data_IF_756436772613
#
_entry.id   IF_756436772613
#
_cell.length_a   1.000
_cell.length_b   1.000
_cell.length_c   1.000
_cell.angle_alpha   90.00
_cell.angle_beta   90.00
_cell.angle_gamma   90.00
#
_symmetry.space_group_name_H-M   'P 1'
#
loop_
_entity.id
_entity.type
_entity.pdbx_description
1 polymer ?
#
# COMPACT_ATOMS: atom_id res chain seq x y z
N UNK A 1 -7.89 -11.81 -2.91
CA UNK A 1 -7.15 -11.18 -3.77
C UNK A 1 -5.37 -12.26 -2.93
N UNK A 2 -4.72 -12.31 -3.89
CA UNK A 2 -3.57 -12.66 -3.64
C UNK A 2 -2.37 -11.43 -3.66
N UNK A 3 -1.52 -11.91 -2.67
CA UNK A 3 -0.81 -11.31 -2.70
C UNK A 3 -0.14 -10.35 -3.55
N UNK A 4 0.30 -11.06 -4.57
CA UNK A 4 0.98 -10.96 -5.78
C UNK A 4 -0.24 -9.98 -6.36
N UNK A 5 -1.15 -9.93 -6.57
CA UNK A 5 -2.14 -9.13 -6.93
C UNK A 5 -1.97 -7.88 -6.47
N UNK A 6 -1.93 -7.84 -4.71
CA UNK A 6 -2.58 -6.60 -3.86
C UNK A 6 -1.18 -5.61 -4.06
N UNK A 7 0.18 -6.33 -4.30
CA UNK A 7 1.35 -5.80 -4.72
C UNK A 7 1.58 -5.08 -5.56
N UNK A 8 0.80 -5.40 -6.67
CA UNK A 8 1.26 -5.29 -8.10
C UNK A 8 -0.40 -3.77 -7.96
N UNK A 9 -1.62 -3.56 -7.38
CA UNK A 9 -1.87 -2.33 -7.64
C UNK A 9 -1.56 -1.71 -6.18
N UNK A 10 -0.90 -1.93 -5.16
CA UNK A 10 -0.10 -0.87 -4.65
C UNK A 10 0.88 -0.15 -5.41
N UNK A 11 1.53 -1.38 -6.32
CA UNK A 11 2.96 -0.64 -6.92
C UNK A 11 2.30 0.33 -8.44
N UNK A 12 1.05 -0.04 -8.71
CA UNK A 12 0.67 0.78 -9.79
C UNK A 12 -0.20 2.16 -9.28
N UNK A 13 -0.68 1.91 -8.14
CA UNK A 13 -1.22 2.85 -7.81
C UNK A 13 0.12 4.34 -7.22
N UNK A 14 1.21 3.93 -6.70
CA UNK A 14 2.46 4.66 -6.01
C UNK A 14 2.45 5.33 -7.87
N UNK A 15 2.93 4.38 -8.74
CA UNK A 15 3.23 4.81 -10.04
C UNK A 15 2.48 5.61 -10.63
N UNK A 16 1.76 5.65 -10.45
CA UNK A 16 -0.02 6.56 -11.10
C UNK A 16 -0.25 8.02 -10.66
N UNK A 17 0.17 7.66 -8.82
CA UNK A 17 -0.26 9.05 -7.82
C UNK A 17 1.98 10.07 -8.24
N UNK A 18 2.41 9.27 -8.04
CA UNK A 18 3.95 10.17 -8.27
C UNK A 18 4.34 10.03 -9.72
N UNK A 19 3.78 9.81 -10.53
CA UNK A 19 4.35 10.03 -11.64
C UNK A 19 5.56 9.01 -12.02
N UNK A 20 5.90 8.47 -11.06
CA UNK A 20 7.11 7.39 -11.38
C UNK A 20 7.28 5.91 -11.96
N UNK A 21 8.12 5.41 -12.75
CA UNK A 21 8.46 4.11 -13.19
C UNK A 21 9.41 3.23 -12.43
N UNK A 22 9.24 2.38 -12.36
CA UNK A 22 10.22 1.24 -12.12
C UNK A 22 10.59 1.28 -10.54
N UNK A 23 9.20 1.40 -9.85
CA UNK A 23 9.52 2.16 -8.38
C UNK A 23 10.30 0.29 -7.41
N UNK A 24 11.66 0.88 -6.93
CA UNK A 24 11.75 -0.68 -6.25
C UNK A 24 11.55 -0.71 -5.06
N UNK A 25 11.64 -1.89 -4.66
CA UNK A 25 11.05 -2.01 -2.59
C UNK A 25 11.69 -1.01 -1.88
N UNK A 26 12.76 -0.59 -2.18
CA UNK A 26 12.85 0.12 -1.53
C UNK A 26 13.14 1.81 -1.63
N UNK A 27 12.33 2.07 -2.60
CA UNK A 27 12.03 3.45 -2.44
C UNK A 27 10.90 4.14 -1.74
N UNK A 28 11.60 5.42 -0.99
CA UNK A 28 10.14 5.48 -0.33
C UNK A 28 9.47 6.47 -1.07
N UNK A 29 8.62 6.61 -0.42
CA UNK A 29 7.18 7.27 -0.59
C UNK A 29 7.39 8.41 -0.98
N UNK A 30 7.93 9.25 0.26
CA UNK A 30 8.18 10.95 0.00
C UNK A 30 9.71 11.15 -0.35
N UNK A 31 10.54 10.09 -0.37
CA UNK A 31 11.55 10.51 -1.36
C UNK A 31 11.10 11.17 -2.84
N UNK A 32 10.43 9.77 -3.00
CA UNK A 32 10.16 9.97 -4.78
C UNK A 32 9.04 10.76 -4.98
N UNK A 33 8.69 12.34 -4.62
CA UNK A 33 7.97 13.43 -4.38
C UNK A 33 6.92 13.30 -3.61
N UNK A 34 6.24 11.83 -3.10
CA UNK A 34 4.77 12.33 -2.19
C UNK A 34 5.04 13.26 -0.84
N UNK A 35 3.86 13.50 -0.44
CA UNK A 35 3.22 14.50 0.30
C UNK A 35 2.18 14.18 0.98
N UNK A 36 1.71 14.53 2.01
CA UNK A 36 0.31 14.69 2.62
C UNK A 36 -0.48 14.39 1.75
N UNK A 37 -0.99 15.09 0.82
CA UNK A 37 -2.42 15.39 -0.04
C UNK A 37 -2.06 13.68 -0.59
N UNK A 38 -1.01 13.26 -1.38
CA UNK A 38 -0.79 12.30 -2.51
C UNK A 38 -0.91 11.19 -1.40
N UNK A 39 -0.35 10.85 -0.04
CA UNK A 39 -0.67 9.90 1.06
C UNK A 39 -1.98 9.96 1.03
N UNK A 40 -2.95 10.83 1.46
CA UNK A 40 -4.10 10.77 1.73
C UNK A 40 -4.99 10.24 0.40
N UNK A 41 -4.84 10.46 -1.03
CA UNK A 41 -5.09 9.76 -1.68
C UNK A 41 -4.30 8.51 -2.25
N UNK A 42 -3.62 8.06 -1.97
CA UNK A 42 -3.19 6.56 -2.17
C UNK A 42 -3.62 6.02 -1.05
N UNK A 43 -4.55 6.37 -0.01
CA UNK A 43 -5.12 5.49 1.24
C UNK A 43 -5.84 5.76 0.46
N UNK A 44 -6.62 6.41 0.38
CA UNK A 44 -8.11 6.31 -0.29
C UNK A 44 -8.12 5.43 -1.05
N UNK A 45 -7.32 5.26 -2.30
CA UNK A 45 -7.25 4.40 -3.18
C UNK A 45 -7.06 3.40 -3.18
N UNK A 46 -6.63 2.70 -1.56
CA UNK A 46 -6.09 1.43 -1.67
C UNK A 46 -7.52 1.19 -1.09
N UNK A 47 -7.62 1.78 0.09
CA UNK A 47 -8.98 1.46 0.47
C UNK A 47 -10.26 0.75 0.27
N UNK A 48 -10.69 1.54 -1.47
CA UNK A 48 -11.13 1.19 -1.99
C UNK A 48 -11.24 -0.04 -3.32
N UNK A 49 -9.75 0.22 -3.29
CA UNK A 49 -9.48 -1.36 -4.41
C UNK A 49 -9.16 -2.42 -3.55
N UNK A 50 -8.82 -2.65 -2.01
CA UNK A 50 -8.32 -3.91 -1.63
C UNK A 50 -9.35 -3.92 -0.83
N UNK A 51 -10.49 -2.94 -0.62
CA UNK A 51 -11.62 -3.48 0.21
C UNK A 51 -11.40 -3.09 1.30
N UNK A 52 -10.34 -2.29 2.25
CA UNK A 52 -9.95 -2.40 3.35
C UNK A 52 -10.47 -1.48 4.43
N UNK A 53 -10.89 -0.38 3.73
CA UNK A 53 -11.83 0.50 4.92
C UNK A 53 -10.66 1.23 5.73
N UNK A 54 -11.27 1.25 6.79
CA UNK A 54 -10.61 2.01 7.89
C UNK A 54 -9.16 1.44 8.45
N UNK A 55 -9.68 -0.02 7.95
CA UNK A 55 -8.01 -1.13 8.78
C UNK A 55 -6.61 0.00 7.51
N UNK A 56 -6.85 0.32 6.86
CA UNK A 56 -5.33 1.21 6.15
C UNK A 56 -6.08 2.71 6.87
N UNK A 57 -4.94 3.46 7.07
CA UNK A 57 -4.86 5.01 7.49
C UNK A 57 -3.52 5.39 6.80
N UNK A 58 -3.70 6.46 7.35
CA UNK A 58 -2.70 7.58 6.48
C UNK A 58 -1.42 7.18 7.25
N UNK A 59 -1.42 7.08 8.28
CA UNK A 59 -0.39 7.06 9.45
C UNK A 59 0.60 5.63 9.22
N UNK A 60 -0.28 4.98 8.59
CA UNK A 60 0.82 3.25 7.69
C UNK A 60 1.63 3.35 7.19
N UNK A 61 1.06 4.54 6.11
CA UNK A 61 2.23 4.89 5.09
C UNK A 61 3.51 6.10 5.78
N UNK A 62 2.99 6.48 6.97
CA UNK A 62 4.65 7.30 7.87
C UNK A 62 5.04 6.06 8.10
N UNK A 63 4.56 4.94 8.87
CA UNK A 63 5.51 4.12 9.20
C UNK A 63 5.88 3.49 8.47
N UNK A 64 5.76 2.94 7.15
CA UNK A 64 6.20 1.86 6.73
C UNK A 64 6.33 2.57 5.19
N UNK A 65 7.52 3.64 5.06
CA UNK A 65 7.45 4.48 3.70
C UNK A 65 7.75 4.15 2.39
N UNK A 66 8.38 2.99 2.50
CA UNK A 66 9.02 2.24 1.52
C UNK A 66 7.69 1.55 1.04
N UNK A 67 8.11 0.87 -0.61
CA UNK A 67 7.07 0.55 -0.96
C UNK A 67 7.09 -1.39 -1.05
N UNK A 68 8.44 -1.50 -0.33
CA UNK A 68 8.57 -2.73 0.25
C UNK A 68 7.93 -2.82 1.77
N UNK A 69 8.02 -2.10 2.49
CA UNK A 69 7.83 -2.31 3.92
C UNK A 69 5.76 -1.82 3.94
N UNK A 70 5.42 -0.81 3.15
CA UNK A 70 4.02 -0.52 2.97
C UNK A 70 3.32 -1.91 2.67
N UNK A 71 3.79 -2.35 1.27
CA UNK A 71 3.25 -3.56 0.51
C UNK A 71 3.08 -4.39 1.64
N UNK A 72 4.64 -5.39 2.35
CA UNK A 72 4.00 -5.87 3.54
C UNK A 72 3.24 -5.74 4.28
N UNK A 73 2.97 -4.38 4.51
CA UNK A 73 1.77 -4.18 5.92
C UNK A 73 0.72 -4.50 5.19
N UNK A 74 0.23 -3.86 3.97
CA UNK A 74 -1.38 -3.70 3.39
C UNK A 74 -1.28 -5.18 3.21
N UNK A 75 -0.46 -5.93 2.86
CA UNK A 75 -0.52 -7.51 2.64
C UNK A 75 -1.25 -8.20 4.08
N UNK A 76 -0.52 -7.69 5.00
CA UNK A 76 -1.08 -8.87 6.16
C UNK A 76 -2.07 -7.99 6.90
N UNK A 77 -2.71 -6.94 6.81
CA UNK A 77 -3.72 -6.33 6.63
C UNK A 77 -4.86 -6.78 6.04
N UNK A 78 -4.70 -7.23 4.38
CA UNK A 78 -5.90 -8.03 3.90
C UNK A 78 -5.55 -8.92 3.81
N UNK A 79 -5.10 -10.26 4.70
CA UNK A 79 -4.57 -11.14 4.68
C UNK A 79 -6.12 -12.24 5.37
N UNK A 80 -6.84 -13.19 4.72
CA UNK A 80 -7.84 -13.63 4.63
C UNK A 80 -7.88 -14.35 6.27
N UNK A 81 -8.42 -13.75 7.74
CA UNK A 81 -7.98 -14.14 9.18
C UNK A 81 -8.18 -16.12 8.92
N UNK A 82 -9.16 -16.01 8.11
CA UNK A 82 -9.64 -17.65 8.21
C UNK A 82 -8.29 -18.38 8.50
N UNK A 83 -6.99 -17.97 7.23
CA UNK A 83 -6.18 -18.79 7.47
C UNK A 83 -5.99 -19.19 8.83
N UNK A 84 -5.84 -18.29 10.07
CA UNK A 84 -5.40 -18.65 11.52
C UNK A 84 -6.66 -19.41 11.59
N UNK A 85 -7.64 -19.19 11.37
CA UNK A 85 -8.66 -20.14 11.89
C UNK A 85 -8.66 -21.57 11.88
N UNK A 86 -8.06 -21.55 11.01
CA UNK A 86 -7.72 -23.40 10.92
C UNK A 86 -7.23 -23.93 11.41
N UNK A 87 -6.44 -23.22 12.21
CA UNK A 87 -5.89 -24.01 13.37
C UNK A 87 -6.23 -24.76 13.86
#
# INVERSE_FOLDING_TARGET
>A
MTNDAIASQITATWSQLLGAKDIAPDDNFFALGGHSLLGVKLIGALQEKLALGDELKIGDLFEHPTLGEFTGHVQSLAAPSEETGEI
#
